data_IF_685118017225
#
_entry.id   IF_685118017225
#
_cell.length_a   1.000
_cell.length_b   1.000
_cell.length_c   1.000
_cell.angle_alpha   90.00
_cell.angle_beta   90.00
_cell.angle_gamma   90.00
#
_symmetry.space_group_name_H-M   'P 1'
#
loop_
_entity.id
_entity.type
_entity.pdbx_description
1 polymer ?
#
# COMPACT_ATOMS: atom_id res chain seq x y z
N UNK A 1 15.46 5.48 0.41
CA UNK A 1 14.48 5.69 -0.71
C UNK A 1 13.48 6.35 -0.22
N UNK A 2 12.82 6.62 -0.39
CA UNK A 2 11.49 8.16 -0.08
C UNK A 2 10.49 7.23 -0.99
N UNK A 3 9.58 5.95 0.07
CA UNK A 3 8.66 5.86 -0.43
C UNK A 3 7.13 5.79 0.03
N UNK A 4 7.14 6.93 0.43
CA UNK A 4 5.96 7.97 0.10
C UNK A 4 5.08 7.38 1.71
N UNK A 5 3.52 8.06 1.68
CA UNK A 5 2.40 7.57 2.32
C UNK A 5 2.93 5.56 2.82
N UNK A 6 2.62 5.57 4.13
CA UNK A 6 2.15 4.21 4.79
C UNK A 6 1.22 3.94 5.25
N UNK A 7 0.73 2.38 5.26
CA UNK A 7 -0.25 1.84 5.67
C UNK A 7 -0.43 0.55 5.65
N UNK A 8 -1.10 -0.20 6.75
CA UNK A 8 -1.48 -1.95 6.93
C UNK A 8 -2.34 -1.67 6.27
N UNK A 9 -2.52 -2.45 4.86
CA UNK A 9 -4.02 -3.34 4.30
C UNK A 9 -3.70 -4.72 4.62
N UNK A 10 -5.21 -4.73 5.39
CA UNK A 10 -5.46 -5.74 6.15
C UNK A 10 -6.60 -6.75 5.43
N UNK A 11 -6.23 -8.26 4.96
CA UNK A 11 -6.96 -9.12 4.27
C UNK A 11 -7.95 -9.60 5.46
N UNK A 12 -9.38 -8.54 5.03
CA UNK A 12 -10.64 -8.74 5.70
C UNK A 12 -11.99 -9.86 5.24
N UNK A 13 -12.46 -10.43 6.10
CA UNK A 13 -13.60 -11.73 5.73
C UNK A 13 -14.73 -10.07 5.25
N UNK A 14 -14.80 -9.83 5.86
CA UNK A 14 -16.28 -8.46 5.61
C UNK A 14 -15.81 -7.03 5.67
N UNK A 15 -15.54 -6.19 4.45
CA UNK A 15 -15.10 -5.02 4.68
C UNK A 15 -16.12 -4.16 5.25
N UNK A 16 -17.44 -3.87 5.48
CA UNK A 16 -18.34 -2.81 6.35
C UNK A 16 -18.19 -3.86 8.04
N UNK A 17 -18.18 -4.97 8.06
CA UNK A 17 -17.92 -5.16 9.84
C UNK A 17 -16.95 -4.49 10.23
N UNK A 18 -15.54 -4.86 9.45
CA UNK A 18 -14.35 -4.64 9.86
C UNK A 18 -14.33 -3.44 10.17
N UNK A 19 -14.76 -2.17 9.02
CA UNK A 19 -14.71 -0.72 9.01
C UNK A 19 -15.71 -0.49 10.47
N UNK A 20 -16.70 -1.07 10.73
CA UNK A 20 -18.09 -0.58 11.66
C UNK A 20 -16.79 -0.85 13.06
N UNK A 21 -16.14 -2.21 12.92
CA UNK A 21 -15.05 -2.17 14.03
C UNK A 21 -14.15 -1.44 14.33
N UNK A 22 -13.54 -0.69 13.71
CA UNK A 22 -12.46 0.33 13.48
C UNK A 22 -12.22 2.07 14.15
N UNK A 23 -13.85 1.95 13.33
CA UNK A 23 -14.62 2.90 13.79
C UNK A 23 -15.00 3.53 15.38
N UNK A 24 -14.90 2.30 16.05
CA UNK A 24 -14.85 2.26 17.50
C UNK A 24 -13.28 2.96 18.09
N UNK A 25 -12.48 2.65 17.40
CA UNK A 25 -10.83 3.10 17.79
C UNK A 25 -10.99 4.25 17.16
N UNK A 26 -11.41 5.06 17.01
CA UNK A 26 -11.44 6.52 16.01
C UNK A 26 -10.92 6.46 14.31
N UNK A 27 -11.19 5.47 13.79
CA UNK A 27 -10.82 6.14 12.33
C UNK A 27 -12.32 6.21 11.60
N UNK A 28 -11.87 7.08 10.83
CA UNK A 28 -13.05 7.61 9.89
C UNK A 28 -12.49 7.21 8.56
N UNK A 29 -13.64 6.97 7.74
CA UNK A 29 -13.64 6.45 6.02
C UNK A 29 -13.04 7.51 5.54
N UNK A 30 -11.75 7.62 4.66
CA UNK A 30 -11.02 8.46 4.15
C UNK A 30 -10.61 8.04 2.66
N UNK A 31 -11.00 6.98 1.94
CA UNK A 31 -11.03 6.83 0.99
C UNK A 31 -11.99 4.98 0.02
N UNK A 32 -11.75 4.91 -1.09
CA UNK A 32 -12.10 3.66 -1.64
C UNK A 32 -13.18 3.66 -1.94
N UNK A 33 -13.99 2.25 -2.32
CA UNK A 33 -15.21 2.16 -2.57
C UNK A 33 -16.10 0.85 -1.83
N UNK A 34 -16.79 0.65 -0.74
CA UNK A 34 -17.43 -0.09 -0.22
C UNK A 34 -18.03 -1.37 -1.05
N UNK A 35 -18.78 -0.64 -2.35
CA UNK A 35 -19.14 -1.75 -2.88
C UNK A 35 -17.95 -2.61 -3.65
N UNK A 36 -17.20 -1.99 -3.88
CA UNK A 36 -16.03 -2.68 -4.19
C UNK A 36 -15.12 -3.50 -3.52
N UNK A 37 -15.43 -3.65 -2.71
CA UNK A 37 -14.81 -4.62 -1.51
C UNK A 37 -13.21 -4.49 -1.01
N UNK A 38 -13.40 -2.71 -0.75
CA UNK A 38 -12.43 -2.13 -0.42
C UNK A 38 -12.46 -0.60 0.21
N UNK A 39 -11.67 -0.44 1.45
CA UNK A 39 -12.12 0.79 2.35
C UNK A 39 -10.43 1.37 2.75
N UNK A 40 -9.89 2.53 2.63
CA UNK A 40 -9.15 3.32 3.32
C UNK A 40 -9.42 3.91 4.41
N UNK A 41 -9.06 3.59 5.69
CA UNK A 41 -9.57 4.30 6.96
C UNK A 41 -8.05 5.05 7.51
N UNK A 42 -8.96 6.34 8.12
CA UNK A 42 -7.47 7.26 8.92
C UNK A 42 -7.82 7.33 10.37
N UNK A 43 -6.55 7.81 10.89
CA UNK A 43 -7.26 8.40 12.19
C UNK A 43 -5.86 9.04 12.76
N UNK A 44 -5.75 10.34 12.94
CA UNK A 44 -4.90 11.12 12.38
C UNK A 44 -3.78 11.10 11.65
N UNK A 45 -2.69 10.50 11.95
CA UNK A 45 -1.66 10.22 10.70
C UNK A 45 -1.65 8.88 9.65
N UNK A 46 -2.64 7.82 10.93
CA UNK A 46 -2.15 6.56 10.62
C UNK A 46 -3.46 6.41 9.33
N UNK A 47 -2.86 5.59 8.87
CA UNK A 47 -3.76 4.98 7.57
C UNK A 47 -3.88 3.39 7.68
N UNK A 48 -5.10 3.00 7.17
CA UNK A 48 -5.64 1.13 7.69
C UNK A 48 -6.13 1.19 6.17
N UNK A 49 -5.62 -0.07 5.45
CA UNK A 49 -6.72 -0.10 4.76
C UNK A 49 -7.42 -1.41 4.69
N UNK A 50 -8.84 -1.42 4.65
CA UNK A 50 -9.23 -3.02 4.58
C UNK A 50 -9.98 -3.57 2.90
N UNK A 51 -9.95 -4.97 2.66
CA UNK A 51 -9.24 -5.50 1.19
C UNK A 51 -9.96 -6.70 1.86
N UNK A 52 -11.08 -6.73 1.07
CA UNK A 52 -11.95 -7.99 0.85
C UNK A 52 -11.76 -9.05 -0.15
N UNK A 53 -10.78 -9.89 0.03
CA UNK A 53 -10.56 -11.13 -1.20
C UNK A 53 -9.55 -10.13 -1.95
N UNK A 54 -8.82 -9.20 -1.76
CA UNK A 54 -7.96 -8.63 -2.85
C UNK A 54 -6.13 -8.76 -2.37
N UNK A 55 -6.50 -9.27 -1.25
CA UNK A 55 -4.53 -9.53 -0.64
C UNK A 55 -4.87 -10.85 -0.44
N UNK A 56 -3.68 -11.92 0.06
CA UNK A 56 -3.76 -12.93 0.36
C UNK A 56 -3.29 -13.13 1.98
N UNK A 57 -2.49 -12.02 2.99
CA UNK A 57 -2.10 -11.49 4.16
C UNK A 57 -2.12 -10.13 4.27
N UNK A 58 -2.07 -9.81 5.44
CA UNK A 58 -1.92 -8.32 6.01
C UNK A 58 -0.56 -8.32 5.17
N UNK A 59 -0.66 -7.12 4.49
CA UNK A 59 0.66 -6.03 3.53
C UNK A 59 0.78 -4.59 4.25
N UNK A 60 2.01 -4.62 4.47
CA UNK A 60 2.83 -3.24 4.55
C UNK A 60 2.54 -2.61 3.27
N UNK A 61 1.89 -1.67 3.26
CA UNK A 61 1.62 -1.19 1.69
C UNK A 61 2.25 0.65 2.30
N UNK A 62 3.08 0.86 0.91
CA UNK A 62 4.15 2.07 0.70
C UNK A 62 3.41 2.97 -0.26
N UNK A 63 3.08 3.87 -0.31
CA UNK A 63 2.12 4.62 -1.60
C UNK A 63 3.66 5.80 -2.19
N UNK A 64 4.67 5.65 -2.97
CA UNK A 64 5.29 6.67 -3.35
C UNK A 64 4.23 7.62 -4.16
N UNK A 65 5.09 9.10 -4.01
CA UNK A 65 4.02 10.01 -4.50
C UNK A 65 3.42 10.79 -3.95
N UNK A 66 3.06 9.99 -2.76
CA UNK A 66 1.76 10.82 -1.84
C UNK A 66 2.67 10.69 -0.77
N UNK A 67 1.44 12.01 -0.05
CA UNK A 67 1.92 12.01 1.68
C UNK A 67 0.54 11.12 2.11
N UNK A 68 0.43 11.26 3.85
CA UNK A 68 -0.79 10.46 4.71
C UNK A 68 -1.81 11.21 3.99
N UNK A 69 -2.12 12.17 3.48
CA UNK A 69 -3.44 12.99 2.82
C UNK A 69 -3.46 12.46 1.86
N UNK A 70 -2.82 11.52 0.87
CA UNK A 70 -3.33 10.82 -0.49
C UNK A 70 -3.20 12.26 -1.37
N UNK A 71 -2.19 13.26 -1.00
CA UNK A 71 -1.79 14.39 -1.82
C UNK A 71 -0.44 14.11 -2.96
N UNK A 72 -0.51 14.72 -3.87
CA UNK A 72 0.60 14.67 -4.44
C UNK A 72 2.20 14.68 -3.85
N UNK A 73 3.12 14.44 -3.86
CA UNK A 73 4.47 15.14 -3.08
C UNK A 73 5.30 15.08 -4.23
N UNK A 74 6.16 16.60 -4.53
CA UNK A 74 6.87 16.32 -5.90
C UNK A 74 7.83 16.04 -6.27
N UNK A 75 8.21 15.69 -4.92
CA UNK A 75 10.11 14.33 -4.94
C UNK A 75 9.90 13.12 -4.44
N UNK A 76 9.70 12.37 -4.90
CA UNK A 76 10.00 10.23 -4.75
C UNK A 76 10.22 9.78 -5.18
N UNK A 77 10.97 8.61 -5.05
CA UNK A 77 11.65 7.93 -5.97
C UNK A 77 10.92 6.91 -6.62
N UNK A 78 10.76 6.51 -7.74
CA UNK A 78 10.34 6.01 -8.47
C UNK A 78 10.17 4.43 -8.24
N UNK A 79 9.00 4.22 -8.81
CA UNK A 79 9.03 2.50 -8.31
C UNK A 79 10.38 1.69 -9.03
N UNK A 80 10.37 1.91 -10.45
CA UNK A 80 11.19 1.30 -10.61
C UNK A 80 13.31 1.44 -10.57
N UNK A 81 12.69 2.49 -9.98
CA UNK A 81 14.61 2.81 -9.13
C UNK A 81 14.55 2.11 -8.26
N UNK A 82 13.13 2.59 -7.49
CA UNK A 82 13.14 1.12 -6.01
C UNK A 82 13.68 -0.26 -6.60
N UNK A 83 13.15 -0.77 -7.21
CA UNK A 83 13.16 -1.96 -8.09
C UNK A 83 14.45 -2.50 -8.39
N UNK A 84 15.18 -1.64 -8.93
CA UNK A 84 16.53 -1.56 -9.29
C UNK A 84 17.51 -1.96 -8.29
N UNK A 85 17.38 -1.09 -7.30
CA UNK A 85 18.32 -0.99 -5.65
C UNK A 85 17.81 -1.94 -5.07
N UNK A 86 16.75 -2.82 -4.92
CA UNK A 86 16.03 -3.59 -4.58
C UNK A 86 17.28 -5.11 -4.97
N UNK A 87 17.29 -5.06 -6.37
CA UNK A 87 17.39 -6.44 -7.49
C UNK A 87 18.93 -6.18 -6.90
N UNK A 88 19.68 -5.42 -6.67
CA UNK A 88 20.80 -5.12 -6.62
C UNK A 88 21.76 -5.11 -5.12
N UNK A 89 20.72 -5.12 -4.07
CA UNK A 89 20.86 -5.01 -2.95
C UNK A 89 20.31 -6.88 -2.14
N UNK A 90 20.40 -7.80 -3.62
CA UNK A 90 20.42 -9.18 -3.70
C UNK A 90 18.75 -9.12 -3.80
N UNK A 91 17.93 -8.60 -3.46
CA UNK A 91 16.25 -8.87 -2.87
C UNK A 91 15.79 -9.39 -3.41
N UNK A 92 15.01 -10.29 -3.13
CA UNK A 92 14.05 -11.37 -4.50
C UNK A 92 12.22 -10.41 -4.37
N UNK A 93 12.22 -10.20 -5.42
CA UNK A 93 10.85 -9.84 -5.49
C UNK A 93 9.80 -10.61 -6.20
N UNK A 94 8.82 -10.52 -5.83
CA UNK A 94 7.82 -11.75 -6.23
C UNK A 94 6.73 -11.12 -7.22
N UNK A 95 6.67 -9.68 -7.37
CA UNK A 95 6.02 -8.95 -8.69
C UNK A 95 7.34 -7.84 -8.73
N UNK A 96 7.28 -7.68 -10.12
CA UNK A 96 8.19 -6.80 -10.51
C UNK A 96 7.14 -5.85 -11.59
N UNK A 97 7.70 -4.49 -11.86
CA UNK A 97 6.86 -3.90 -13.02
C UNK A 97 8.14 -3.69 -13.99
N UNK A 98 7.58 -3.27 -15.31
CA UNK A 98 8.19 -2.76 -16.37
C UNK A 98 9.49 -1.75 -16.29
N UNK A 99 10.62 -1.77 -16.17
CA UNK A 99 11.72 -1.14 -16.01
C UNK A 99 12.14 -0.07 -17.01
N UNK A 100 11.35 -0.05 -18.23
CA UNK A 100 11.59 1.03 -19.16
C UNK A 100 9.36 1.33 -19.18
N UNK A 101 8.84 1.11 -18.34
CA UNK A 101 7.51 1.79 -18.55
C UNK A 101 7.18 3.44 -18.17
N UNK A 102 6.35 4.00 -17.80
CA UNK A 102 6.24 4.98 -17.47
C UNK A 102 4.62 4.89 -16.42
N UNK A 103 4.65 6.08 -15.76
CA UNK A 103 3.08 6.23 -15.03
C UNK A 103 2.59 4.97 -13.66
N UNK A 104 1.88 4.62 -14.04
CA UNK A 104 1.26 3.47 -12.49
C UNK A 104 2.01 2.55 -12.82
N UNK A 105 2.21 1.94 -11.77
CA UNK A 105 3.15 0.42 -11.42
C UNK A 105 3.62 0.29 -9.85
N UNK A 106 3.66 -1.21 -9.63
CA UNK A 106 3.97 -1.39 -8.41
C UNK A 106 4.80 -2.94 -8.21
N UNK A 107 5.34 -3.09 -7.19
CA UNK A 107 6.19 -4.29 -7.00
C UNK A 107 5.83 -4.85 -5.43
N UNK A 108 5.75 -5.91 -5.47
CA UNK A 108 5.53 -6.83 -4.06
C UNK A 108 6.96 -7.98 -4.04
N UNK A 109 7.24 -7.76 -2.64
CA UNK A 109 8.11 -8.77 -1.76
C UNK A 109 7.78 -9.45 -0.29
N UNK A 110 8.80 -10.20 -0.23
CA UNK A 110 8.46 -10.48 1.40
C UNK A 110 9.93 -10.24 2.40
N UNK A 111 9.85 -9.21 3.22
CA UNK A 111 10.71 -9.51 4.39
C UNK A 111 11.42 -10.70 4.47
N UNK A 112 12.64 -10.73 5.50
CA UNK A 112 13.05 -12.19 5.89
C UNK A 112 12.13 -13.30 7.03
N UNK A 113 10.92 -12.64 7.35
CA UNK A 113 10.09 -12.90 8.36
C UNK A 113 9.06 -13.47 7.35
N UNK A 114 8.60 -13.22 6.31
CA UNK A 114 7.55 -13.48 5.37
C UNK A 114 6.37 -11.77 5.26
N UNK A 115 6.75 -10.97 6.33
CA UNK A 115 5.78 -10.22 5.86
C UNK A 115 5.28 -9.72 4.50
N UNK A 116 4.01 -9.68 4.40
CA UNK A 116 4.17 -9.16 2.77
C UNK A 116 4.25 -7.32 2.55
N UNK A 117 5.18 -6.96 1.47
CA UNK A 117 5.17 -5.65 1.30
C UNK A 117 4.92 -5.10 0.18
N UNK A 118 3.82 -4.45 -0.35
CA UNK A 118 3.70 -3.63 -1.49
C UNK A 118 3.91 -2.16 -1.59
N UNK A 119 4.68 -1.88 -2.89
CA UNK A 119 5.09 -0.08 -3.10
C UNK A 119 4.56 -0.71 -4.13
N UNK A 120 3.71 0.98 -4.14
CA UNK A 120 2.27 0.94 -5.36
C UNK A 120 2.50 2.23 -5.46
N UNK A 121 2.64 2.63 -6.51
CA UNK A 121 3.06 3.81 -7.36
C UNK A 121 1.45 4.43 -8.46
N UNK A 122 0.79 5.47 -7.51
CA UNK A 122 0.17 5.74 -8.11
C UNK A 122 -0.01 6.92 -9.88
N UNK A 123 1.20 7.20 -10.05
CA UNK A 123 1.27 8.02 -11.26
C UNK A 123 2.58 7.67 -11.84
#
# INVERSE_FOLDING_TARGET
MKLGAFSVSLNVKDVAVSRDFYAHLGFEEFGGNLEHGYLILKNGETLLGLFGGFIEQNTLTFNPGWDANAQEVAEFDDVREIQKRLKAAGIALRDECDEDGSGPAHISLLDPDGNAILIDQHR
#
